data_IF_286032068814
#
_entry.id   IF_286032068814
#
_cell.length_a   1.000
_cell.length_b   1.000
_cell.length_c   1.000
_cell.angle_alpha   90.00
_cell.angle_beta   90.00
_cell.angle_gamma   90.00
#
_symmetry.space_group_name_H-M   'P 1'
#
loop_
_entity.id
_entity.type
_entity.pdbx_description
1 polymer ?
#
# COMPACT_ATOMS: atom_id res chain seq x y z
N UNK A 1 -27.05 -34.31 20.01
CA UNK A 1 -25.98 -33.89 21.11
C UNK A 1 -24.46 -33.60 20.46
N UNK A 2 -23.96 -35.16 20.03
CA UNK A 2 -22.78 -34.82 19.91
C UNK A 2 -22.33 -34.54 18.12
N UNK A 3 -23.15 -34.14 17.41
CA UNK A 3 -23.25 -33.78 16.15
C UNK A 3 -22.88 -32.39 16.12
N UNK A 4 -24.22 -31.63 16.87
CA UNK A 4 -24.05 -30.16 17.10
C UNK A 4 -22.39 -29.89 18.27
N UNK A 5 -22.11 -30.57 19.03
CA UNK A 5 -20.74 -30.70 19.48
C UNK A 5 -19.82 -30.29 18.29
N UNK A 6 -19.53 -31.15 17.59
CA UNK A 6 -18.86 -31.48 16.34
C UNK A 6 -18.49 -29.96 15.41
N UNK A 7 -19.94 -29.33 15.14
CA UNK A 7 -20.38 -28.15 14.44
C UNK A 7 -19.74 -26.96 15.05
N UNK A 8 -19.75 -26.52 16.17
CA UNK A 8 -19.37 -26.06 16.89
C UNK A 8 -17.79 -25.84 16.92
N UNK A 9 -17.38 -27.00 17.37
CA UNK A 9 -15.79 -26.77 17.32
C UNK A 9 -15.32 -26.62 16.13
N UNK A 10 -16.15 -26.96 14.98
CA UNK A 10 -14.73 -26.55 13.32
C UNK A 10 -15.22 -25.08 13.20
N UNK A 11 -16.59 -24.44 13.28
CA UNK A 11 -16.78 -23.08 13.90
C UNK A 11 -15.73 -22.16 14.38
N UNK A 12 -15.23 -23.05 15.59
CA UNK A 12 -14.32 -22.26 16.56
C UNK A 12 -12.81 -22.43 15.79
N UNK A 13 -12.58 -23.35 15.27
CA UNK A 13 -11.24 -23.31 14.83
C UNK A 13 -10.62 -22.71 13.97
N UNK A 14 -12.27 -22.57 12.70
CA UNK A 14 -12.10 -21.90 11.80
C UNK A 14 -11.96 -20.43 12.04
N UNK A 15 -12.54 -20.15 13.20
CA UNK A 15 -12.10 -18.73 13.40
C UNK A 15 -11.29 -18.32 13.74
N UNK A 16 -10.52 -19.35 14.83
CA UNK A 16 -8.85 -18.95 14.92
C UNK A 16 -8.23 -18.95 13.81
N UNK A 17 -8.18 -19.90 12.87
CA UNK A 17 -7.63 -19.84 11.84
C UNK A 17 -7.58 -18.33 11.03
N UNK A 18 -8.85 -18.05 10.82
CA UNK A 18 -8.79 -16.94 10.08
C UNK A 18 -8.54 -15.98 10.73
N UNK A 19 -8.58 -15.58 12.58
CA UNK A 19 -7.68 -14.63 13.01
C UNK A 19 -6.02 -14.71 12.78
N UNK A 20 -5.80 -15.72 13.27
CA UNK A 20 -3.96 -16.54 12.95
C UNK A 20 -3.70 -15.65 11.55
N UNK A 21 -4.30 -16.41 10.33
CA UNK A 21 -3.70 -15.51 9.27
C UNK A 21 -3.90 -14.11 8.87
N UNK A 22 -5.34 -13.78 9.55
CA UNK A 22 -5.28 -12.12 9.98
C UNK A 22 -4.01 -10.86 10.43
N UNK A 23 -3.80 -12.13 11.46
CA UNK A 23 -2.61 -10.96 12.26
C UNK A 23 -0.84 -11.69 11.71
N UNK A 24 -1.39 -12.36 11.23
CA UNK A 24 0.06 -12.95 10.52
C UNK A 24 0.12 -11.76 9.23
N UNK A 25 -0.46 -11.71 8.64
CA UNK A 25 -0.45 -10.24 7.38
C UNK A 25 -0.79 -9.00 7.99
N UNK A 26 -1.07 -8.96 9.03
CA UNK A 26 -1.25 -7.55 10.30
C UNK A 26 -0.04 -7.20 10.20
N UNK A 27 0.86 -8.25 11.20
CA UNK A 27 2.34 -7.87 11.47
C UNK A 27 3.46 -7.70 10.18
N UNK A 28 3.08 -8.18 9.23
CA UNK A 28 3.99 -8.36 7.99
C UNK A 28 3.58 -6.84 7.84
N UNK A 29 2.88 -6.25 7.55
CA UNK A 29 2.63 -5.05 7.02
C UNK A 29 3.23 -3.89 7.85
N UNK A 30 2.81 -4.27 9.17
CA UNK A 30 3.91 -3.65 10.10
C UNK A 30 5.15 -3.64 10.03
N UNK A 31 5.96 -4.86 9.77
CA UNK A 31 6.80 -4.88 9.72
C UNK A 31 7.86 -3.92 8.20
N UNK A 32 6.84 -4.20 7.53
CA UNK A 32 7.73 -3.51 6.06
C UNK A 32 7.31 -1.74 6.67
N UNK A 33 6.38 -1.05 7.58
CA UNK A 33 6.43 -0.03 8.32
C UNK A 33 7.61 0.27 8.81
N UNK A 34 8.31 -0.39 9.47
CA UNK A 34 9.59 -0.16 10.28
C UNK A 34 11.16 -0.18 9.88
N UNK A 35 11.03 -0.45 7.97
CA UNK A 35 12.04 -0.43 7.41
C UNK A 35 12.37 1.01 6.98
N UNK A 36 11.07 1.73 6.85
CA UNK A 36 11.22 3.57 6.04
C UNK A 36 11.72 4.27 7.18
N UNK A 37 11.71 3.99 8.53
CA UNK A 37 11.85 5.79 9.05
C UNK A 37 13.49 5.03 9.58
N UNK A 38 14.30 4.47 8.96
CA UNK A 38 15.50 4.46 9.58
C UNK A 38 16.69 4.84 8.02
N UNK A 39 17.39 5.66 8.41
CA UNK A 39 18.56 5.78 8.31
C UNK A 39 18.79 6.77 6.99
N UNK A 40 19.07 7.98 7.00
CA UNK A 40 20.48 8.61 6.55
C UNK A 40 21.57 7.98 6.92
N UNK A 41 21.62 6.92 8.00
CA UNK A 41 23.02 6.43 8.06
C UNK A 41 23.52 5.04 7.52
N UNK A 42 24.95 4.94 6.63
CA UNK A 42 25.38 4.03 6.27
C UNK A 42 25.30 2.53 7.09
N UNK A 43 24.39 1.71 6.22
CA UNK A 43 24.19 0.34 6.27
C UNK A 43 25.75 -0.27 6.54
N UNK A 44 26.65 -0.36 8.03
CA UNK A 44 27.44 -1.12 7.88
C UNK A 44 27.31 -2.27 7.99
N UNK A 45 27.84 -3.15 7.68
CA UNK A 45 28.47 -4.49 7.95
C UNK A 45 27.89 -5.71 8.58
N UNK A 46 27.15 -5.84 7.43
CA UNK A 46 26.82 -7.72 7.48
C UNK A 46 26.48 -7.98 6.15
N UNK A 47 27.20 -9.34 6.07
CA UNK A 47 27.22 -9.99 4.57
C UNK A 47 25.71 -10.38 3.90
N UNK A 48 24.76 -9.59 4.19
CA UNK A 48 23.38 -9.61 4.23
C UNK A 48 23.10 -8.74 2.58
N UNK A 49 22.47 -9.50 1.72
CA UNK A 49 22.31 -8.85 0.46
C UNK A 49 21.24 -7.77 0.81
N UNK A 50 21.88 -6.69 0.16
CA UNK A 50 21.46 -5.28 0.05
C UNK A 50 19.85 -5.56 -0.72
N UNK A 51 18.74 -4.70 0.01
CA UNK A 51 17.53 -4.77 -0.34
C UNK A 51 17.11 -3.36 -0.79
N UNK A 52 15.83 -3.19 -1.61
CA UNK A 52 15.53 -2.30 -2.52
C UNK A 52 14.15 -2.35 -2.19
N UNK A 53 13.22 -1.34 -1.91
CA UNK A 53 11.41 -1.30 -2.08
C UNK A 53 11.73 -0.61 -3.37
N UNK A 54 10.80 -1.19 -4.34
CA UNK A 54 10.15 -0.72 -5.77
C UNK A 54 8.98 -0.28 -5.53
N UNK A 55 8.75 1.45 -5.60
CA UNK A 55 7.36 1.77 -5.13
C UNK A 55 6.99 2.52 -6.83
N UNK A 56 5.51 2.60 -7.08
CA UNK A 56 5.23 3.31 -7.93
C UNK A 56 3.67 4.48 -7.94
N UNK A 57 4.24 5.64 -8.32
CA UNK A 57 2.79 6.57 -7.51
C UNK A 57 1.73 6.43 -8.68
N UNK A 58 0.45 7.36 -8.49
CA UNK A 58 -0.23 7.93 -9.39
C UNK A 58 -1.00 6.95 -10.38
N UNK A 59 -0.87 5.73 -10.00
CA UNK A 59 -1.29 4.36 -10.51
C UNK A 59 -2.86 4.34 -10.41
N UNK A 60 -3.79 3.52 -10.64
CA UNK A 60 -3.35 2.48 -12.06
C UNK A 60 -3.63 3.28 -13.33
N UNK A 61 -2.39 3.23 -14.43
CA UNK A 61 -3.04 3.41 -15.73
C UNK A 61 -3.20 1.94 -16.54
N UNK A 62 -4.50 2.08 -17.40
CA UNK A 62 -4.80 0.82 -18.13
C UNK A 62 -4.08 0.18 -18.83
N UNK A 63 -2.89 0.96 -19.71
CA UNK A 63 -2.07 0.20 -20.42
C UNK A 63 -0.62 0.03 -19.50
N UNK A 64 0.20 1.35 -19.14
CA UNK A 64 1.37 1.33 -18.46
C UNK A 64 1.21 0.10 -17.31
N UNK A 65 0.40 0.00 -16.02
CA UNK A 65 0.42 -0.65 -15.03
C UNK A 65 0.11 -1.73 -15.95
N UNK A 66 -0.99 -2.55 -16.36
CA UNK A 66 -0.39 -3.71 -16.99
C UNK A 66 0.46 -4.18 -17.70
N UNK A 67 1.69 -3.60 -18.12
CA UNK A 67 2.85 -4.16 -18.95
C UNK A 67 3.21 -3.60 -17.89
N UNK A 68 3.36 -3.31 -16.60
CA UNK A 68 4.60 -2.87 -15.33
C UNK A 68 4.29 -4.33 -14.95
N UNK A 69 3.28 -4.58 -14.37
CA UNK A 69 3.00 -6.08 -13.56
C UNK A 69 3.13 -7.28 -14.80
N UNK A 70 3.01 -7.45 -16.10
CA UNK A 70 3.24 -8.41 -16.44
C UNK A 70 4.89 -8.52 -16.38
N UNK A 71 5.77 -7.01 -16.05
CA UNK A 71 7.19 -7.52 -16.43
C UNK A 71 7.83 -7.79 -15.09
N UNK A 72 7.36 -7.39 -13.73
CA UNK A 72 7.12 -7.20 -12.19
C UNK A 72 7.25 -9.27 -12.29
N UNK A 73 6.63 -9.67 -12.56
CA UNK A 73 5.64 -10.83 -12.73
C UNK A 73 6.47 -11.98 -13.81
N UNK A 74 7.36 -11.43 -14.83
CA UNK A 74 7.84 -12.10 -15.23
C UNK A 74 9.68 -12.50 -14.43
N UNK A 75 9.48 -11.33 -13.69
CA UNK A 75 11.19 -11.45 -12.68
C UNK A 75 11.03 -11.54 -11.15
N UNK A 76 9.53 -12.25 -10.81
CA UNK A 76 8.98 -12.85 -9.72
C UNK A 76 9.60 -11.36 -8.56
N UNK A 77 9.13 -10.30 -8.75
CA UNK A 77 9.21 -9.04 -8.12
C UNK A 77 8.35 -8.46 -7.83
N UNK A 78 8.12 -8.34 -6.24
CA UNK A 78 6.82 -7.58 -5.66
C UNK A 78 7.22 -6.15 -5.81
N UNK A 79 6.29 -5.19 -5.72
CA UNK A 79 6.33 -4.01 -5.73
C UNK A 79 4.86 -3.56 -4.73
N UNK A 80 5.62 -2.01 -4.32
CA UNK A 80 4.26 -1.12 -3.43
C UNK A 80 3.74 -0.25 -4.47
N UNK A 81 2.39 0.06 -5.08
CA UNK A 81 1.44 1.00 -5.84
C UNK A 81 1.19 2.05 -4.93
N UNK A 82 1.44 3.11 -4.74
CA UNK A 82 0.16 4.25 -4.29
C UNK A 82 -0.57 4.74 -4.97
N UNK A 83 -1.52 4.49 -4.95
CA UNK A 83 -2.72 4.38 -6.12
C UNK A 83 -3.50 5.60 -5.78
N UNK A 84 -4.00 6.59 -6.76
CA UNK A 84 -4.72 7.78 -6.19
C UNK A 84 -6.38 7.34 -6.41
N UNK A 85 -7.42 7.45 -5.72
CA UNK A 85 -8.67 7.33 -5.69
C UNK A 85 -9.45 7.44 -6.86
N UNK A 86 -9.37 8.15 -8.27
CA UNK A 86 -9.86 8.60 -8.87
C UNK A 86 -9.41 7.22 -10.09
N UNK A 87 -8.12 7.12 -9.54
CA UNK A 87 -7.68 5.98 -11.07
C UNK A 87 -8.06 4.81 -10.32
N UNK A 88 -8.12 4.63 -9.52
CA UNK A 88 -8.49 3.07 -8.43
C UNK A 88 -9.86 2.86 -8.57
N UNK A 89 -10.77 4.16 -8.51
CA UNK A 89 -12.12 3.95 -8.88
C UNK A 89 -12.01 3.80 -10.44
N UNK A 90 -11.76 3.92 -11.71
CA UNK A 90 -12.07 3.97 -12.81
C UNK A 90 -11.38 2.58 -13.06
N UNK A 91 -10.62 1.67 -12.67
CA UNK A 91 -9.43 0.76 -13.09
C UNK A 91 -9.97 -0.32 -11.95
N UNK A 92 -10.79 -0.55 -11.12
CA UNK A 92 -10.65 -1.47 -10.32
C UNK A 92 -10.27 -3.27 -10.11
N UNK A 93 -10.12 -3.50 -11.35
CA UNK A 93 -9.80 -4.85 -11.94
C UNK A 93 -8.46 -4.71 -11.85
N UNK A 94 -7.48 -3.87 -12.32
CA UNK A 94 -5.88 -3.53 -12.01
C UNK A 94 -6.04 -3.50 -10.88
N UNK A 95 -6.38 -2.66 -9.70
CA UNK A 95 -5.77 -3.09 -8.37
C UNK A 95 -6.40 -4.17 -7.54
N UNK A 96 -7.54 -4.82 -8.36
CA UNK A 96 -7.52 -6.66 -7.73
C UNK A 96 -5.99 -7.67 -8.12
N UNK A 97 -5.56 -7.00 -9.56
CA UNK A 97 -4.59 -7.65 -10.37
C UNK A 97 -3.53 -7.69 -9.57
N UNK A 98 -2.79 -6.53 -8.69
CA UNK A 98 -1.76 -5.96 -8.24
C UNK A 98 -1.66 -7.04 -6.91
N UNK A 99 -3.34 -6.84 -6.43
CA UNK A 99 -3.23 -7.62 -5.29
C UNK A 99 -3.27 -9.14 -5.28
N UNK A 100 -3.77 -9.39 -5.96
CA UNK A 100 -3.66 -10.63 -6.34
C UNK A 100 -2.08 -11.41 -6.95
N UNK A 101 -1.28 -10.31 -7.70
CA UNK A 101 0.76 -10.72 -7.84
C UNK A 101 0.90 -10.54 -6.53
N UNK A 102 0.37 -10.31 -5.46
CA UNK A 102 1.36 -10.27 -4.39
C UNK A 102 2.06 -8.67 -4.16
N UNK A 103 1.30 -7.38 -4.69
CA UNK A 103 1.86 -6.24 -4.42
C UNK A 103 1.47 -5.87 -3.11
N UNK A 104 1.47 -4.59 -2.57
CA UNK A 104 1.07 -3.52 -1.85
C UNK A 104 0.72 -2.49 -2.35
N UNK A 105 -0.53 -2.34 -1.62
CA UNK A 105 -1.16 -1.27 -2.38
C UNK A 105 -1.25 -0.43 -1.38
N UNK A 106 -1.23 1.11 -1.96
CA UNK A 106 -0.70 2.05 -0.88
C UNK A 106 -1.68 3.52 -0.81
N UNK A 107 -2.33 4.09 -0.17
CA UNK A 107 -3.13 5.60 -0.79
C UNK A 107 -2.19 6.61 -1.19
N UNK A 108 -2.63 7.18 -2.66
CA UNK A 108 -2.19 8.68 -2.77
C UNK A 108 -3.03 9.81 -3.38
N UNK A 109 -4.21 9.81 -1.96
CA UNK A 109 -5.25 11.04 -1.93
C UNK A 109 -6.12 10.33 -3.05
N UNK A 110 -7.07 11.08 -2.97
CA UNK A 110 -8.34 10.75 -4.06
C UNK A 110 -7.50 11.64 -6.06
N UNK A 111 -7.29 13.29 -5.58
CA UNK A 111 -6.78 14.02 -6.59
C UNK A 111 -5.40 14.22 -6.96
N UNK A 112 -4.23 13.33 -6.54
CA UNK A 112 -3.14 13.70 -6.19
C UNK A 112 -2.82 15.74 -5.65
N UNK A 113 -4.23 15.77 -4.48
CA UNK A 113 -3.49 16.74 -3.99
C UNK A 113 -2.46 16.81 -2.87
N UNK A 114 -1.96 18.25 -3.09
CA UNK A 114 -0.76 18.47 -2.13
C UNK A 114 -1.31 19.25 -0.92
N UNK A 115 -0.67 18.55 0.39
CA UNK A 115 -1.28 18.91 1.32
C UNK A 115 -0.98 20.56 1.99
N UNK A 116 -1.60 21.29 1.88
CA UNK A 116 -0.99 22.88 2.39
C UNK A 116 -1.79 23.33 4.07
N UNK A 117 -1.31 24.29 4.36
CA UNK A 117 -2.16 25.07 5.69
C UNK A 117 -3.61 24.88 5.51
N UNK A 118 -4.01 25.35 4.33
CA UNK A 118 -5.57 25.63 4.21
C UNK A 118 -6.53 25.10 3.22
N UNK A 119 -6.02 23.31 3.18
CA UNK A 119 -6.82 22.72 2.53
C UNK A 119 -6.61 21.20 3.64
N UNK A 120 -6.29 21.29 4.88
CA UNK A 120 -6.50 20.46 5.72
C UNK A 120 -7.14 19.57 6.05
N UNK A 121 -8.67 19.83 5.91
CA UNK A 121 -9.72 19.51 6.18
C UNK A 121 -10.33 18.52 4.58
N UNK A 122 -9.66 19.08 3.25
CA UNK A 122 -10.00 18.29 1.89
C UNK A 122 -9.07 17.17 1.56
N UNK A 123 -7.49 17.79 2.06
CA UNK A 123 -6.91 16.64 2.11
C UNK A 123 -7.61 15.17 2.87
N UNK A 124 -7.62 15.68 4.16
CA UNK A 124 -8.17 14.31 5.01
C UNK A 124 -9.05 13.44 4.48
N UNK A 125 -10.56 14.05 3.89
CA UNK A 125 -11.41 13.65 2.79
C UNK A 125 -11.09 12.74 1.93
N UNK A 126 -10.11 13.42 1.00
CA UNK A 126 -9.74 12.75 0.02
C UNK A 126 -8.85 11.30 0.42
N UNK A 127 -8.09 11.36 1.21
CA UNK A 127 -7.29 10.52 2.52
C UNK A 127 -8.36 8.93 2.74
N UNK A 128 -9.60 9.47 3.32
CA UNK A 128 -10.77 8.65 3.60
C UNK A 128 -11.29 8.45 2.66
N UNK A 129 -11.70 8.81 1.56
CA UNK A 129 -12.59 8.02 0.42
C UNK A 129 -11.35 7.60 -0.12
N UNK A 130 -10.48 7.49 -0.69
CA UNK A 130 -9.60 6.67 -1.35
C UNK A 130 -9.40 5.46 -0.16
N UNK A 131 -9.09 5.20 0.65
CA UNK A 131 -9.57 4.26 1.46
C UNK A 131 -10.61 3.23 1.16
N UNK A 132 -11.77 3.91 1.52
CA UNK A 132 -13.04 3.48 1.37
C UNK A 132 -12.94 2.97 -0.31
N UNK A 133 -12.33 3.52 -0.93
CA UNK A 133 -12.86 3.03 -2.73
C UNK A 133 -11.72 1.67 -1.98
N UNK A 134 -10.34 1.84 -2.32
CA UNK A 134 -9.55 1.06 -2.20
C UNK A 134 -9.89 -0.63 -0.91
N UNK A 135 -10.65 -0.47 -0.11
CA UNK A 135 -10.78 -1.12 1.17
C UNK A 135 -12.20 -1.91 0.49
N UNK A 136 -13.19 -1.23 -0.62
CA UNK A 136 -14.08 -1.46 -1.11
C UNK A 136 -13.47 -2.94 -2.45
N UNK A 137 -12.25 -2.56 -2.88
CA UNK A 137 -11.99 -2.96 -3.97
C UNK A 137 -11.29 -4.53 -3.20
N UNK A 138 -10.44 -4.09 -2.61
CA UNK A 138 -8.96 -5.54 -1.93
C UNK A 138 -9.74 -5.78 -0.94
N UNK A 139 -10.72 -6.13 -0.46
CA UNK A 139 -11.41 -6.27 1.00
C UNK A 139 -10.22 -5.90 2.37
N UNK A 140 -9.25 -5.44 2.22
CA UNK A 140 -8.26 -5.36 3.28
C UNK A 140 -8.13 -3.46 3.60
N UNK A 141 -7.82 -3.78 4.63
CA UNK A 141 -7.45 -2.07 5.27
C UNK A 141 -6.25 -1.61 4.98
N UNK A 142 -6.39 -0.70 4.11
CA UNK A 142 -5.45 0.43 3.99
C UNK A 142 -4.58 1.16 4.99
N UNK A 143 -3.43 0.86 5.16
CA UNK A 143 -2.58 1.78 6.44
C UNK A 143 -1.32 2.25 5.84
N UNK A 144 -0.98 2.48 4.42
CA UNK A 144 0.14 3.23 3.92
C UNK A 144 -0.59 4.67 3.14
N UNK A 145 0.60 5.53 3.48
CA UNK A 145 0.09 6.52 2.32
C UNK A 145 1.44 6.90 2.03
N UNK A 146 1.37 7.55 0.95
CA UNK A 146 2.42 8.09 0.21
C UNK A 146 1.86 9.92 -0.26
N UNK A 147 2.35 10.81 0.94
CA UNK A 147 1.56 11.78 0.43
C UNK A 147 1.93 12.73 -0.58
N UNK A 148 1.50 13.12 -1.65
CA UNK A 148 1.92 13.56 -2.90
C UNK A 148 2.80 14.99 -2.67
N UNK A 149 4.22 15.05 -3.57
CA UNK A 149 5.01 15.87 -2.78
C UNK A 149 5.87 15.58 -1.57
N UNK A 150 5.53 14.67 -0.81
CA UNK A 150 6.29 14.46 0.39
C UNK A 150 5.52 15.31 1.52
N UNK A 151 4.60 16.05 1.30
CA UNK A 151 3.78 16.80 2.51
C UNK A 151 2.69 16.22 3.06
N UNK A 152 3.37 16.28 4.63
CA UNK A 152 2.41 15.25 5.42
C UNK A 152 2.37 16.37 7.05
N UNK A 153 1.28 15.84 7.75
CA UNK A 153 0.59 16.04 9.00
C UNK A 153 0.45 15.02 9.99
N UNK A 154 1.71 14.86 10.76
CA UNK A 154 1.89 13.60 12.01
C UNK A 154 0.70 13.61 12.37
N UNK A 155 -0.26 14.26 12.59
CA UNK A 155 -2.18 14.14 13.18
C UNK A 155 -2.51 13.32 12.80
N UNK A 156 -2.13 13.04 11.45
CA UNK A 156 -2.80 12.20 10.65
C UNK A 156 -2.96 10.62 10.89
N UNK A 157 -1.28 10.47 11.73
CA UNK A 157 -1.18 9.16 11.94
C UNK A 157 -2.35 8.29 12.80
N UNK A 158 -2.17 9.27 13.82
CA UNK A 158 -3.17 8.90 15.15
C UNK A 158 -4.94 8.94 14.53
N UNK A 159 -4.82 10.25 13.84
CA UNK A 159 -6.53 10.35 13.34
C UNK A 159 -6.56 9.35 12.53
N UNK A 160 -6.29 9.24 11.67
CA UNK A 160 -6.83 8.05 10.56
C UNK A 160 -5.55 6.49 10.28
N UNK A 161 -5.10 6.32 11.27
CA UNK A 161 -4.01 5.54 11.66
C UNK A 161 -3.53 5.20 10.23
N UNK A 162 -2.73 5.75 9.70
CA UNK A 162 -2.27 5.98 8.81
C UNK A 162 -0.52 6.21 8.42
N UNK A 163 -0.09 5.66 7.97
CA UNK A 163 1.50 5.84 7.66
C UNK A 163 2.12 6.19 6.78
N UNK A 164 2.73 7.29 6.75
CA UNK A 164 3.56 7.90 5.56
C UNK A 164 4.75 7.12 5.02
N UNK A 165 4.48 6.96 4.13
CA UNK A 165 6.23 6.42 3.28
C UNK A 165 6.89 7.29 2.27
N UNK A 166 7.26 7.97 2.44
CA UNK A 166 8.09 8.55 1.60
C UNK A 166 9.44 7.78 0.80
N UNK A 167 10.27 8.79 -0.31
CA UNK A 167 11.39 8.29 -1.04
C UNK A 167 12.86 8.28 -0.36
N UNK A 168 13.46 7.59 -0.61
CA UNK A 168 15.08 8.41 -0.15
C UNK A 168 16.04 7.77 -1.32
N UNK A 169 15.63 7.43 -2.98
CA UNK A 169 16.10 6.96 -4.09
C UNK A 169 14.78 7.66 -5.04
N UNK A 170 15.33 9.07 -5.43
CA UNK A 170 14.03 9.32 -6.74
C UNK A 170 15.15 9.33 -7.82
N UNK A 171 14.34 8.63 -8.97
CA UNK A 171 15.26 8.46 -9.96
C UNK A 171 14.96 9.24 -11.07
N UNK A 172 14.22 10.62 -10.75
CA UNK A 172 13.48 11.95 -11.89
C UNK A 172 12.83 11.30 -13.23
N UNK A 173 12.20 10.46 -12.93
CA UNK A 173 11.06 9.48 -14.22
C UNK A 173 10.14 11.22 -14.33
N UNK A 174 9.56 11.17 -13.47
CA UNK A 174 8.51 12.21 -13.89
C UNK A 174 8.95 13.47 -14.44
N UNK A 175 10.33 13.87 -14.81
CA UNK A 175 10.90 15.00 -15.14
C UNK A 175 11.42 14.78 -16.92
N UNK A 176 12.06 13.37 -16.64
CA UNK A 176 12.81 13.28 -17.93
C UNK A 176 11.68 13.11 -19.11
N UNK A 177 10.29 12.39 -18.97
CA UNK A 177 9.70 11.49 -19.98
C UNK A 177 10.76 10.95 -21.11
N UNK A 178 11.86 10.75 -20.73
CA UNK A 178 12.35 9.19 -22.01
C UNK A 178 12.42 8.28 -20.64
N UNK A 179 12.55 6.89 -21.43
CA UNK A 179 12.73 6.06 -20.77
C UNK A 179 14.09 5.26 -21.36
N UNK A 180 15.27 6.36 -21.27
CA UNK A 180 16.63 5.89 -22.12
C UNK A 180 17.43 6.46 -20.93
#
# INVERSE_FOLDING_TARGET
>A
KKVLAGILIFDMLLGILCLSVGTERYAEQKSYGTYIETDTGVCGTSGEPKKIALTFDDGPHPKYTEQLLDGLKERGVVATFFVTGENAENYPDIIRREQDEGHLIGNHTYSHIQLTSRNRETFREELVQTNEILEEITGEKISFVRPPYGSWDKSFEKELNMFPVLWNIDPLDWCSHNAD
#
